data_IF_557899672728
#
_entry.id   IF_557899672728
#
_cell.length_a   1.000
_cell.length_b   1.000
_cell.length_c   1.000
_cell.angle_alpha   90.00
_cell.angle_beta   90.00
_cell.angle_gamma   90.00
#
_symmetry.space_group_name_H-M   'P 1'
#
loop_
_entity.id
_entity.type
_entity.pdbx_description
1 polymer ?
#
# COMPACT_ATOMS: atom_id res chain seq x y z
N UNK A 1 -30.85 30.29 14.41
CA UNK A 1 -29.96 30.23 15.48
C UNK A 1 -30.15 28.75 15.71
N UNK A 2 -31.53 28.07 15.65
CA UNK A 2 -31.71 26.45 15.81
C UNK A 2 -31.67 25.52 14.94
N UNK A 3 -31.65 26.08 13.10
CA UNK A 3 -31.45 25.67 12.03
C UNK A 3 -29.71 25.68 11.73
N UNK A 4 -29.19 26.61 12.09
CA UNK A 4 -27.21 26.22 11.89
C UNK A 4 -27.18 24.91 13.28
N UNK A 5 -27.85 25.41 14.36
CA UNK A 5 -27.38 24.45 15.44
C UNK A 5 -27.71 22.81 14.82
N UNK A 6 -28.67 23.14 14.39
CA UNK A 6 -29.20 21.29 13.92
C UNK A 6 -28.40 21.26 12.48
N UNK A 7 -28.03 22.10 11.60
CA UNK A 7 -26.66 22.05 10.28
C UNK A 7 -25.92 21.20 11.14
N UNK A 8 -24.88 21.41 12.03
CA UNK A 8 -24.09 21.74 12.71
C UNK A 8 -24.05 20.35 13.33
N UNK A 9 -25.04 19.70 14.07
CA UNK A 9 -25.00 18.73 14.91
C UNK A 9 -25.05 17.65 13.69
N UNK A 10 -26.19 17.46 12.62
CA UNK A 10 -25.88 16.41 11.50
C UNK A 10 -24.88 15.88 10.87
N UNK A 11 -23.82 17.06 10.68
CA UNK A 11 -22.42 17.63 9.93
C UNK A 11 -21.55 16.86 10.79
N UNK A 12 -21.77 16.85 12.30
CA UNK A 12 -21.13 16.71 13.05
C UNK A 12 -21.31 14.53 13.30
N UNK A 13 -22.46 14.75 13.88
CA UNK A 13 -22.98 12.90 13.52
C UNK A 13 -22.46 12.51 12.09
N UNK A 14 -22.09 12.97 10.81
CA UNK A 14 -22.25 12.38 9.62
C UNK A 14 -20.63 12.44 9.34
N UNK A 15 -19.76 12.98 10.12
CA UNK A 15 -18.45 13.04 10.09
C UNK A 15 -18.14 11.82 11.08
N UNK A 16 -18.79 11.81 12.50
CA UNK A 16 -18.80 10.59 13.12
C UNK A 16 -19.01 8.94 12.72
N UNK A 17 -19.96 9.24 11.76
CA UNK A 17 -20.49 7.62 11.48
C UNK A 17 -19.81 7.35 10.50
N UNK A 18 -18.39 8.34 9.60
CA UNK A 18 -17.64 8.45 8.39
C UNK A 18 -16.47 7.76 8.91
N UNK A 19 -15.82 8.53 10.16
CA UNK A 19 -14.84 8.26 11.28
C UNK A 19 -15.07 6.81 11.66
N UNK A 20 -16.05 6.30 12.27
CA UNK A 20 -15.71 5.01 12.71
C UNK A 20 -15.79 4.07 12.04
N UNK A 21 -17.05 4.13 10.53
CA UNK A 21 -16.62 3.26 9.39
C UNK A 21 -14.81 2.93 9.06
N UNK A 22 -14.34 4.17 9.05
CA UNK A 22 -12.81 4.32 8.58
C UNK A 22 -12.26 3.14 9.66
N UNK A 23 -12.49 3.86 10.86
CA UNK A 23 -11.54 3.43 11.87
C UNK A 23 -11.91 1.72 12.46
N UNK A 24 -13.17 1.05 11.75
CA UNK A 24 -13.32 -0.03 11.42
C UNK A 24 -12.37 -0.70 10.21
N UNK A 25 -12.89 0.30 8.98
CA UNK A 25 -11.79 -0.70 8.20
C UNK A 25 -10.24 -0.66 8.58
N UNK A 26 -9.71 -0.04 9.12
CA UNK A 26 -8.15 0.44 9.50
C UNK A 26 -8.01 -0.89 10.44
N UNK A 27 -8.65 -1.20 11.34
CA UNK A 27 -8.68 -2.24 12.33
C UNK A 27 -8.84 -3.35 11.84
N UNK A 28 -9.40 -3.76 10.78
CA UNK A 28 -9.40 -5.17 10.37
C UNK A 28 -8.38 -5.30 9.01
N UNK A 29 -8.30 -4.47 8.49
CA UNK A 29 -6.63 -4.39 7.62
C UNK A 29 -5.93 -4.65 8.74
N UNK A 30 -5.77 -3.58 9.97
CA UNK A 30 -4.58 -3.79 10.97
C UNK A 30 -4.23 -5.05 11.35
N UNK A 31 -5.39 -5.92 11.54
CA UNK A 31 -6.02 -7.40 12.21
C UNK A 31 -4.49 -8.40 11.01
N UNK A 32 -5.13 -7.97 10.00
CA UNK A 32 -4.73 -9.02 8.67
C UNK A 32 -3.43 -8.93 8.69
N UNK A 33 -2.77 -7.07 8.69
CA UNK A 33 -1.48 -7.16 8.74
C UNK A 33 -0.85 -7.81 9.70
N UNK A 34 -1.17 -7.71 11.29
CA UNK A 34 -0.64 -8.13 12.28
C UNK A 34 -0.40 -9.86 12.34
N UNK A 35 -1.47 -10.76 11.41
CA UNK A 35 -1.07 -11.92 11.37
C UNK A 35 -0.36 -12.61 10.56
N UNK A 36 -0.06 -11.64 9.20
CA UNK A 36 1.22 -11.49 8.09
C UNK A 36 2.42 -12.04 8.75
N UNK A 37 2.42 -10.47 10.09
CA UNK A 37 3.41 -9.93 10.59
C UNK A 37 4.15 -11.09 11.91
N UNK A 38 3.46 -11.97 12.17
CA UNK A 38 3.44 -12.87 12.89
C UNK A 38 4.17 -14.11 12.36
N UNK A 39 3.43 -14.46 11.32
CA UNK A 39 4.01 -15.63 10.17
C UNK A 39 5.49 -14.97 9.48
N UNK A 40 5.43 -13.85 9.44
CA UNK A 40 6.83 -13.87 8.88
C UNK A 40 8.09 -13.52 10.25
N UNK A 41 7.34 -13.42 11.27
CA UNK A 41 8.82 -13.70 12.12
C UNK A 41 8.84 -14.82 12.81
N UNK A 42 8.01 -15.73 12.71
CA UNK A 42 8.24 -17.27 13.09
C UNK A 42 8.64 -17.75 11.45
N UNK A 43 8.89 -17.45 10.66
CA UNK A 43 9.64 -17.72 9.56
C UNK A 43 11.11 -17.22 9.76
N UNK A 44 11.44 -16.21 9.91
CA UNK A 44 12.62 -15.61 10.58
C UNK A 44 13.31 -16.42 11.19
N UNK A 45 13.07 -16.63 12.49
CA UNK A 45 13.08 -17.35 13.75
C UNK A 45 13.22 -18.84 13.73
N UNK A 46 12.31 -19.09 13.01
CA UNK A 46 12.58 -20.63 11.98
C UNK A 46 13.95 -20.88 11.49
N UNK A 47 14.11 -20.20 10.36
CA UNK A 47 15.56 -20.12 9.14
C UNK A 47 16.72 -19.42 10.16
N UNK A 48 16.49 -18.42 11.43
CA UNK A 48 17.37 -18.24 12.04
C UNK A 48 17.80 -19.67 13.06
N UNK A 49 17.06 -19.95 13.61
CA UNK A 49 16.93 -21.70 14.29
C UNK A 49 17.54 -23.04 13.35
N UNK A 50 17.86 -23.08 12.24
CA UNK A 50 18.50 -23.66 11.29
C UNK A 50 19.39 -23.31 10.95
N UNK A 51 20.00 -22.31 11.58
CA UNK A 51 21.45 -21.95 10.73
C UNK A 51 21.61 -21.24 9.62
N UNK A 52 20.47 -21.07 8.66
CA UNK A 52 20.51 -20.04 7.71
C UNK A 52 21.03 -18.80 7.70
N UNK A 53 22.44 -18.54 7.52
CA UNK A 53 23.06 -17.10 6.91
C UNK A 53 23.83 -17.31 8.19
N UNK A 54 24.46 -18.16 8.54
CA UNK A 54 25.90 -18.21 9.74
C UNK A 54 27.24 -17.89 9.05
N UNK A 55 27.06 -16.67 8.44
CA UNK A 55 28.49 -16.55 7.60
C UNK A 55 29.35 -15.76 8.72
N UNK A 56 30.70 -15.96 8.87
CA UNK A 56 31.60 -15.42 10.08
C UNK A 56 31.62 -14.33 10.28
N UNK A 57 31.29 -13.32 9.45
CA UNK A 57 31.98 -11.58 9.45
C UNK A 57 30.71 -10.87 9.24
N UNK A 58 29.16 -11.83 9.00
CA UNK A 58 28.01 -10.57 8.80
C UNK A 58 27.24 -10.46 9.80
N UNK A 59 26.37 -9.45 10.36
CA UNK A 59 25.49 -9.88 11.30
C UNK A 59 24.10 -10.05 10.31
N UNK A 60 23.63 -10.96 11.14
CA UNK A 60 22.48 -11.71 10.54
C UNK A 60 21.13 -11.18 9.93
N UNK A 61 20.81 -10.90 8.81
CA UNK A 61 20.15 -9.88 8.01
C UNK A 61 19.40 -10.28 7.18
N UNK A 62 18.50 -11.53 7.49
CA UNK A 62 17.67 -12.37 6.70
C UNK A 62 16.57 -12.01 7.08
N UNK A 63 15.76 -10.27 6.41
CA UNK A 63 14.33 -10.29 6.65
C UNK A 63 13.36 -10.24 6.27
N UNK A 64 12.15 -10.71 6.00
CA UNK A 64 11.21 -11.47 5.47
C UNK A 64 10.08 -10.01 5.11
N UNK A 65 10.18 -9.64 6.46
CA UNK A 65 8.95 -8.40 6.18
C UNK A 65 9.59 -7.15 6.88
N UNK A 66 8.94 -5.84 7.26
CA UNK A 66 9.33 -4.53 8.16
C UNK A 66 8.07 -3.86 8.11
N UNK A 67 7.46 -4.09 9.43
CA UNK A 67 6.60 -3.89 10.14
C UNK A 67 6.36 -1.80 9.90
N UNK A 68 7.41 -1.58 10.58
CA UNK A 68 7.61 -0.19 10.34
C UNK A 68 7.61 0.70 9.52
N UNK A 69 8.07 0.09 8.50
CA UNK A 69 8.23 0.42 6.93
C UNK A 69 6.76 0.40 6.22
N UNK A 70 5.61 -0.63 6.58
CA UNK A 70 4.26 -0.67 6.26
C UNK A 70 3.18 0.14 7.40
N UNK A 71 3.82 0.25 8.20
CA UNK A 71 2.49 1.25 8.97
C UNK A 71 3.21 2.60 8.55
N UNK A 72 4.26 3.27 8.89
CA UNK A 72 4.60 4.62 8.65
C UNK A 72 5.31 4.65 6.83
N UNK A 73 4.52 4.43 6.26
CA UNK A 73 4.73 3.95 4.64
C UNK A 73 5.62 5.39 4.08
N UNK A 74 6.36 5.50 2.93
CA UNK A 74 6.88 6.52 2.50
C UNK A 74 6.13 6.70 1.45
N UNK A 75 5.52 5.53 0.72
CA UNK A 75 4.63 5.03 -0.23
C UNK A 75 4.53 3.86 -0.97
N UNK A 76 3.52 3.80 -1.37
CA UNK A 76 2.56 2.53 -1.63
C UNK A 76 3.91 1.69 -1.80
N UNK A 77 4.58 1.73 -3.01
CA UNK A 77 6.16 0.83 -3.90
C UNK A 77 6.69 0.20 -2.40
N UNK A 78 7.21 1.33 -1.40
CA UNK A 78 7.71 0.51 0.00
C UNK A 78 6.95 -0.29 0.87
N UNK A 79 5.38 0.15 0.69
CA UNK A 79 4.57 -1.10 1.22
C UNK A 79 4.77 -2.25 0.83
N UNK A 80 4.48 -2.34 -0.60
CA UNK A 80 4.96 -3.57 -1.81
C UNK A 80 6.49 -4.42 -1.62
N UNK A 81 7.35 -3.71 -1.09
CA UNK A 81 8.57 -4.79 -1.41
C UNK A 81 9.14 -4.95 0.15
N UNK A 82 8.51 -4.07 1.32
CA UNK A 82 8.46 -4.33 2.50
C UNK A 82 7.35 -5.37 3.12
N UNK A 83 6.15 -5.76 2.73
CA UNK A 83 5.47 -6.77 2.58
C UNK A 83 5.98 -8.20 2.78
N UNK A 84 6.47 -8.17 1.55
CA UNK A 84 7.13 -9.54 1.59
C UNK A 84 8.00 -9.50 0.78
N UNK A 85 9.61 -9.43 1.35
CA UNK A 85 11.13 -8.94 0.40
C UNK A 85 11.12 -10.16 -0.38
N UNK A 86 11.23 -11.15 0.45
CA UNK A 86 11.88 -12.71 -0.52
C UNK A 86 11.03 -12.50 -2.00
N UNK A 87 9.59 -12.83 -1.62
CA UNK A 87 8.87 -12.14 -2.92
C UNK A 87 8.81 -11.04 -3.88
N UNK A 88 8.98 -9.97 -3.20
CA UNK A 88 9.38 -8.69 -3.83
C UNK A 88 10.65 -9.40 -4.94
N UNK A 89 11.63 -9.91 -4.41
CA UNK A 89 12.93 -10.05 -5.07
C UNK A 89 12.64 -11.34 -6.12
N UNK A 90 11.98 -12.12 -6.04
CA UNK A 90 11.75 -13.36 -6.74
C UNK A 90 10.37 -12.69 -8.05
N UNK A 91 9.89 -11.45 -7.64
CA UNK A 91 8.84 -11.19 -8.56
C UNK A 91 10.11 -10.38 -9.52
N UNK A 92 10.89 -9.33 -9.27
CA UNK A 92 11.76 -8.58 -9.53
C UNK A 92 12.85 -8.91 -10.45
N UNK A 93 12.72 -10.23 -10.27
CA UNK A 93 14.16 -11.04 -10.96
C UNK A 93 13.79 -12.02 -12.17
N UNK A 94 12.89 -12.46 -11.79
CA UNK A 94 12.38 -13.55 -12.34
C UNK A 94 10.92 -12.92 -13.97
N UNK A 95 9.97 -11.77 -12.94
CA UNK A 95 8.83 -11.51 -14.37
C UNK A 95 9.07 -10.20 -14.59
N UNK A 96 9.44 -9.33 -13.52
CA UNK A 96 9.34 -8.08 -13.82
C UNK A 96 10.56 -7.91 -15.14
N UNK A 97 12.50 -8.38 -14.53
CA UNK A 97 13.04 -7.93 -15.59
C UNK A 97 13.04 -8.98 -17.11
N UNK A 98 12.13 -10.21 -16.74
CA UNK A 98 11.79 -10.75 -17.92
C UNK A 98 11.27 -9.71 -19.10
N UNK A 99 10.16 -9.37 -18.40
CA UNK A 99 9.32 -8.47 -19.23
C UNK A 99 9.17 -6.76 -19.65
N UNK A 100 10.60 -7.06 -18.89
CA UNK A 100 10.72 -5.35 -19.06
C UNK A 100 11.14 -4.97 -20.41
N UNK A 101 11.59 -5.64 -21.36
CA UNK A 101 11.84 -5.25 -22.70
C UNK A 101 10.77 -5.06 -23.30
N UNK A 102 9.33 -5.68 -23.27
CA UNK A 102 7.80 -5.39 -23.92
C UNK A 102 7.66 -3.27 -22.69
N UNK A 103 8.46 -3.06 -22.22
CA UNK A 103 7.79 -1.65 -21.67
C UNK A 103 7.71 -1.70 -20.31
N UNK A 104 7.43 -0.78 -19.59
CA UNK A 104 7.89 -0.52 -18.24
C UNK A 104 5.87 -0.78 -17.57
N UNK A 105 5.11 -0.61 -18.59
CA UNK A 105 3.69 -0.78 -18.15
C UNK A 105 3.47 -2.12 -18.08
N UNK A 106 4.23 -2.61 -19.31
CA UNK A 106 3.96 -4.54 -19.69
C UNK A 106 4.73 -5.10 -18.55
N UNK A 107 5.62 -4.77 -17.85
CA UNK A 107 6.19 -5.09 -16.77
C UNK A 107 5.57 -4.91 -15.58
N UNK A 108 4.93 -3.81 -15.13
CA UNK A 108 4.31 -3.74 -14.08
C UNK A 108 3.21 -4.73 -14.03
N UNK A 109 2.07 -4.74 -14.79
CA UNK A 109 1.01 -5.04 -15.42
C UNK A 109 1.11 -6.80 -15.07
N UNK A 110 2.21 -7.80 -15.76
CA UNK A 110 3.40 -8.77 -15.67
C UNK A 110 3.30 -9.12 -14.39
N UNK A 111 3.86 -8.25 -13.68
CA UNK A 111 4.04 -8.57 -12.66
C UNK A 111 2.89 -8.82 -11.20
N UNK A 112 1.96 -7.85 -11.36
CA UNK A 112 0.75 -8.01 -10.71
C UNK A 112 -0.37 -9.63 -11.32
N UNK A 113 -0.11 -9.68 -12.54
CA UNK A 113 -0.87 -10.63 -13.27
C UNK A 113 0.01 -12.35 -12.73
N UNK A 114 0.87 -12.26 -12.55
CA UNK A 114 1.46 -13.37 -12.11
C UNK A 114 1.44 -13.69 -10.61
N UNK A 115 1.08 -12.27 -9.69
CA UNK A 115 0.84 -12.34 -8.31
C UNK A 115 -0.47 -12.50 -7.93
N UNK A 116 -1.26 -12.00 -8.63
CA UNK A 116 -2.79 -12.96 -8.69
C UNK A 116 -2.68 -14.33 -9.11
N UNK A 117 -2.57 -14.58 -9.75
CA UNK A 117 -1.81 -16.38 -10.69
C UNK A 117 -1.79 -16.65 -8.98
N UNK A 118 -0.50 -16.66 -8.97
CA UNK A 118 -0.07 -17.64 -7.58
C UNK A 118 -0.90 -17.12 -6.36
N UNK A 119 -1.81 -16.49 -6.10
CA UNK A 119 -2.56 -16.21 -5.03
C UNK A 119 -4.09 -16.88 -5.41
N UNK A 120 -4.61 -17.95 -6.52
CA UNK A 120 -5.18 -18.88 -6.61
C UNK A 120 -6.40 -18.10 -7.73
N UNK A 121 -6.37 -17.21 -8.42
CA UNK A 121 -7.15 -16.43 -8.80
C UNK A 121 -8.39 -16.00 -7.99
N UNK A 122 -8.53 -16.27 -6.64
CA UNK A 122 -9.33 -15.59 -5.73
C UNK A 122 -9.94 -14.07 -6.22
N UNK A 123 -11.17 -14.24 -6.58
CA UNK A 123 -11.51 -12.77 -6.67
C UNK A 123 -11.18 -11.52 -6.08
N UNK A 124 -11.39 -11.47 -4.58
CA UNK A 124 -11.52 -10.72 -3.77
C UNK A 124 -9.70 -10.61 -3.81
N UNK A 125 -8.57 -11.27 -3.23
CA UNK A 125 -7.05 -11.31 -3.61
C UNK A 125 -6.64 -10.53 -5.09
N UNK A 126 -7.00 -10.85 -6.22
CA UNK A 126 -7.51 -10.73 -7.36
C UNK A 126 -7.99 -9.03 -7.39
N UNK A 127 -9.01 -8.57 -6.90
CA UNK A 127 -9.15 -7.12 -6.78
C UNK A 127 -8.29 -6.18 -6.03
N UNK A 128 -8.02 -6.82 -4.86
CA UNK A 128 -7.28 -6.09 -4.31
C UNK A 128 -5.54 -5.62 -4.79
N UNK A 129 -4.85 -6.62 -5.19
CA UNK A 129 -3.51 -6.49 -5.71
C UNK A 129 -3.55 -6.19 -7.01
N UNK A 130 -4.51 -6.23 -8.03
CA UNK A 130 -4.80 -5.19 -9.12
C UNK A 130 -5.03 -3.80 -8.81
N UNK A 131 -5.97 -3.48 -8.01
CA UNK A 131 -6.02 -2.00 -7.22
C UNK A 131 -4.74 -1.54 -6.61
N UNK A 132 -4.03 -2.19 -5.68
CA UNK A 132 -2.95 -1.88 -5.18
C UNK A 132 -1.64 -1.54 -6.35
N UNK A 133 -1.76 -2.34 -7.68
CA UNK A 133 -0.86 -2.28 -8.88
C UNK A 133 -1.50 -0.89 -9.48
N UNK A 134 -2.20 -0.43 -9.58
CA UNK A 134 -2.74 0.37 -10.22
C UNK A 134 -1.97 1.88 -9.38
N UNK A 135 -2.72 1.47 -7.79
CA UNK A 135 -2.52 2.65 -7.26
C UNK A 135 -1.03 3.03 -7.02
N UNK A 136 -0.15 2.17 -6.79
CA UNK A 136 1.31 1.86 -6.85
C UNK A 136 2.06 3.03 -7.99
N UNK A 137 1.06 2.38 -8.95
CA UNK A 137 1.52 3.28 -10.64
C UNK A 137 1.19 4.60 -10.34
N UNK A 138 0.44 5.05 -9.94
CA UNK A 138 0.02 6.31 -9.45
C UNK A 138 0.78 7.10 -9.02
N UNK A 139 0.44 6.49 -7.71
CA UNK A 139 1.37 7.52 -6.94
C UNK A 139 2.95 7.61 -7.17
N UNK A 140 3.40 6.00 -7.97
CA UNK A 140 5.06 6.69 -8.40
C UNK A 140 4.97 7.63 -9.49
N UNK A 141 4.14 7.73 -10.52
CA UNK A 141 4.23 9.07 -11.71
C UNK A 141 3.95 10.13 -10.98
N UNK A 142 2.87 10.34 -10.25
CA UNK A 142 2.84 11.69 -9.82
C UNK A 142 4.03 12.07 -9.10
N UNK A 143 4.21 11.24 -8.34
CA UNK A 143 5.24 11.72 -7.40
C UNK A 143 6.85 12.50 -7.82
N UNK A 144 6.78 11.25 -8.96
CA UNK A 144 8.25 11.93 -9.97
C UNK A 144 8.21 12.86 -10.75
N UNK A 145 7.00 13.26 -11.02
CA UNK A 145 6.52 14.55 -11.79
C UNK A 145 6.46 15.36 -10.86
N UNK A 146 6.14 15.48 -9.32
CA UNK A 146 6.51 16.47 -8.52
C UNK A 146 7.58 17.01 -8.07
N UNK A 147 8.30 15.55 -7.82
CA UNK A 147 9.73 16.12 -7.48
C UNK A 147 10.54 16.64 -8.38
N UNK A 148 10.37 16.79 -9.83
CA UNK A 148 11.15 17.41 -10.72
C UNK A 148 10.44 18.79 -10.49
N UNK A 149 9.32 19.13 -10.96
CA UNK A 149 8.78 20.06 -10.75
C UNK A 149 8.98 20.96 -9.60
N UNK A 150 9.37 20.67 -8.31
CA UNK A 150 9.82 21.32 -7.24
C UNK A 150 10.99 21.20 -6.84
N UNK A 151 11.40 20.09 -7.33
CA UNK A 151 13.48 20.08 -7.03
C UNK A 151 13.16 19.92 -5.70
N UNK A 152 12.33 18.73 -5.31
CA UNK A 152 11.97 18.40 -4.24
C UNK A 152 12.68 16.73 -3.77
N UNK A 153 13.09 16.48 -2.48
CA UNK A 153 13.15 15.07 -2.30
C UNK A 153 11.60 14.63 -1.93
N UNK A 154 10.89 14.23 -2.88
CA UNK A 154 9.53 13.71 -2.66
C UNK A 154 8.98 12.66 -3.22
N UNK A 155 10.10 11.93 -4.13
CA UNK A 155 9.99 10.52 -5.29
C UNK A 155 9.61 9.88 -3.95
N UNK A 156 8.89 8.65 -4.85
CA UNK A 156 8.62 7.29 -3.93
C UNK A 156 9.27 6.47 -3.21
N UNK A 157 10.70 6.39 -3.62
CA UNK A 157 12.07 5.90 -2.48
C UNK A 157 12.49 7.47 -1.87
N UNK A 158 13.27 7.04 -0.89
CA UNK A 158 14.25 8.29 -0.60
C UNK A 158 15.20 8.33 -1.63
N UNK A 159 15.69 9.79 -1.16
CA UNK A 159 16.67 9.93 -2.62
C UNK A 159 17.99 9.51 -1.56
N UNK A 160 19.08 9.28 -2.65
CA UNK A 160 20.40 8.92 -2.09
C UNK A 160 21.23 10.32 -1.49
N UNK A 161 21.98 10.27 -0.62
CA UNK A 161 22.99 11.10 0.29
C UNK A 161 23.49 12.39 -0.58
N UNK A 162 23.41 12.22 -1.53
CA UNK A 162 24.06 13.05 -2.46
C UNK A 162 23.23 13.57 -3.65
N UNK A 163 21.71 13.60 -3.58
CA UNK A 163 20.93 13.97 -4.56
C UNK A 163 20.85 15.23 -4.90
N UNK A 164 20.52 15.60 -6.59
CA UNK A 164 20.59 17.20 -7.14
C UNK A 164 19.61 18.34 -6.87
N UNK A 165 18.65 17.52 -5.66
CA UNK A 165 17.48 17.77 -5.58
C UNK A 165 17.43 19.85 -4.78
N UNK A 166 17.09 20.58 -4.83
CA UNK A 166 17.18 21.86 -4.11
C UNK A 166 16.43 21.75 -2.84
N UNK A 167 15.23 21.23 -3.01
CA UNK A 167 14.54 21.22 -1.33
C UNK A 167 14.94 19.47 -1.12
N UNK A 168 15.83 19.47 0.10
CA UNK A 168 16.07 18.18 0.41
C UNK A 168 15.41 17.52 1.61
N UNK A 169 15.62 16.26 1.92
CA UNK A 169 14.61 15.34 2.91
C UNK A 169 14.20 16.42 4.26
N UNK A 170 15.46 16.60 4.83
CA UNK A 170 15.35 17.58 6.04
C UNK A 170 14.42 18.78 6.34
N UNK A 171 13.98 19.15 5.19
CA UNK A 171 13.06 20.34 4.97
C UNK A 171 11.99 20.09 5.38
N UNK A 172 11.29 21.68 6.21
CA UNK A 172 9.77 20.94 6.49
C UNK A 172 8.97 20.88 5.63
N UNK A 173 8.91 21.15 4.37
CA UNK A 173 8.07 21.44 3.13
C UNK A 173 7.79 19.73 2.35
N UNK A 174 9.32 19.11 2.31
CA UNK A 174 9.61 18.01 1.99
C UNK A 174 9.18 17.21 2.54
N UNK A 175 9.69 17.33 4.21
CA UNK A 175 8.98 16.12 5.16
C UNK A 175 7.56 16.18 5.10
N UNK A 176 6.79 17.49 5.14
CA UNK A 176 5.02 17.58 4.82
C UNK A 176 4.84 16.58 3.80
N UNK A 177 4.84 17.11 3.11
CA UNK A 177 4.67 16.53 1.84
C UNK A 177 4.99 14.71 1.42
N UNK A 178 5.86 13.84 1.99
CA UNK A 178 6.26 12.67 2.71
C UNK A 178 5.54 12.27 3.09
N UNK A 179 4.70 12.51 4.49
CA UNK A 179 4.29 12.60 5.56
C UNK A 179 2.64 12.35 5.03
N UNK A 180 2.16 13.61 4.08
CA UNK A 180 0.88 13.46 3.40
C UNK A 180 0.95 12.65 2.64
N UNK A 181 1.97 11.97 1.51
CA UNK A 181 1.78 10.60 0.59
C UNK A 181 1.53 9.73 1.74
N UNK A 182 2.20 9.03 2.48
CA UNK A 182 2.43 8.28 3.73
C UNK A 182 1.09 7.94 4.32
N UNK A 183 0.43 9.40 4.33
CA UNK A 183 -1.17 9.37 5.37
C UNK A 183 -2.40 8.93 4.03
N UNK A 184 -2.10 9.24 2.82
CA UNK A 184 -2.39 8.93 1.78
C UNK A 184 -2.43 6.81 1.35
N UNK A 185 -1.25 6.98 1.51
CA UNK A 185 -0.90 5.35 1.69
C UNK A 185 -1.65 4.61 2.41
N UNK A 186 -1.77 5.05 3.22
CA UNK A 186 -2.25 4.51 4.96
C UNK A 186 -4.12 4.36 4.75
N UNK A 187 -4.64 5.51 4.37
CA UNK A 187 -5.77 5.47 3.83
C UNK A 187 -5.97 4.39 2.52
N UNK A 188 -5.41 4.35 1.53
CA UNK A 188 -5.20 3.11 0.22
C UNK A 188 -5.32 2.15 1.05
N UNK A 189 -4.27 1.52 2.20
CA UNK A 189 -4.28 0.37 2.58
C UNK A 189 -5.20 -0.16 3.31
N UNK A 190 -5.91 0.94 4.36
CA UNK A 190 -7.00 0.49 5.42
C UNK A 190 -8.27 0.53 3.92
N UNK A 191 -8.38 0.91 3.00
CA UNK A 191 -9.55 0.41 1.96
C UNK A 191 -9.57 -0.53 1.42
N UNK A 192 -8.44 -0.97 1.33
CA UNK A 192 -7.96 -2.36 0.05
C UNK A 192 -8.16 -3.43 1.69
N UNK A 193 -8.10 -3.26 3.07
CA UNK A 193 -7.50 -3.90 3.83
C UNK A 193 -9.29 -4.55 4.48
N UNK A 194 -10.32 -3.68 4.33
CA UNK A 194 -11.53 -3.47 4.53
C UNK A 194 -12.44 -5.10 3.96
N UNK A 195 -11.38 -5.75 3.23
CA UNK A 195 -11.74 -7.14 2.25
C UNK A 195 -11.46 -8.07 3.49
N UNK A 196 -10.39 -7.79 3.91
CA UNK A 196 -10.09 -8.90 5.11
C UNK A 196 -10.83 -9.16 6.66
N UNK A 197 -12.14 -9.11 6.51
CA UNK A 197 -13.13 -9.36 7.56
C UNK A 197 -12.50 -10.60 8.25
N UNK A 198 -12.29 -10.58 9.73
CA UNK A 198 -12.27 -12.22 10.21
C UNK A 198 -13.60 -13.03 10.45
N UNK A 199 -14.03 -12.52 9.87
CA UNK A 199 -15.77 -13.63 9.64
C UNK A 199 -15.44 -14.90 9.35
N UNK A 200 -14.74 -15.91 10.27
CA UNK A 200 -14.41 -17.18 10.10
C UNK A 200 -15.38 -18.14 9.19
N UNK A 201 -16.68 -17.80 9.06
CA UNK A 201 -17.34 -18.74 8.03
C UNK A 201 -17.34 -18.45 6.65
N UNK A 202 -16.99 -17.29 6.09
CA UNK A 202 -17.05 -16.42 4.69
C UNK A 202 -15.48 -17.26 4.00
N UNK A 203 -14.70 -17.29 4.81
CA UNK A 203 -12.96 -17.43 4.51
C UNK A 203 -12.96 -18.61 4.17
N UNK A 204 -13.93 -19.56 4.09
CA UNK A 204 -13.49 -21.17 3.80
C UNK A 204 -14.45 -21.54 2.67
N UNK A 205 -15.38 -20.98 2.12
CA UNK A 205 -15.90 -20.65 0.83
C UNK A 205 -15.98 -20.18 -0.15
N UNK A 206 -14.94 -19.44 0.33
CA UNK A 206 -14.41 -18.34 -0.94
C UNK A 206 -15.14 -17.00 -1.61
N UNK A 207 -15.13 -15.74 -1.33
CA UNK A 207 -15.71 -14.37 -1.02
C UNK A 207 -16.30 -14.32 -2.64
N UNK A 208 -17.22 -14.41 -2.72
CA UNK A 208 -18.34 -13.84 -3.82
C UNK A 208 -17.93 -12.25 -4.36
N UNK A 209 -18.17 -12.31 -6.04
CA UNK A 209 -17.89 -10.83 -6.36
C UNK A 209 -18.96 -9.78 -5.32
N UNK A 210 -19.74 -10.15 -5.07
CA UNK A 210 -20.86 -9.68 -4.90
C UNK A 210 -20.33 -9.22 -3.08
N UNK A 211 -19.89 -9.82 -2.66
CA UNK A 211 -19.13 -9.28 -1.04
C UNK A 211 -18.50 -8.03 -1.28
N UNK A 212 -17.13 -8.40 -2.03
CA UNK A 212 -16.23 -7.26 -2.46
C UNK A 212 -16.48 -5.60 -2.71
N UNK A 213 -18.19 -5.63 -4.23
CA UNK A 213 -18.61 -5.10 -4.35
C UNK A 213 -19.15 -4.41 -2.98
N UNK A 214 -19.85 -4.95 -2.18
CA UNK A 214 -20.96 -4.38 -1.02
C UNK A 214 -20.14 -3.35 -0.01
N UNK A 215 -18.61 -4.31 0.36
CA UNK A 215 -17.94 -3.59 1.12
C UNK A 215 -17.12 -2.60 0.67
N UNK A 216 -16.91 -2.45 -0.75
CA UNK A 216 -16.06 -1.10 -1.48
C UNK A 216 -17.50 -0.31 -1.32
N UNK A 217 -18.62 -0.40 -1.89
CA UNK A 217 -19.74 0.39 -1.53
C UNK A 217 -20.24 1.16 -0.45
N UNK A 218 -19.94 0.36 0.82
CA UNK A 218 -20.41 0.95 1.74
C UNK A 218 -19.42 2.06 2.32
N UNK A 219 -17.74 2.09 1.61
CA UNK A 219 -16.57 3.18 1.94
C UNK A 219 -17.24 4.29 0.52
N UNK A 220 -18.24 4.02 -0.32
CA UNK A 220 -18.58 4.78 -1.24
C UNK A 220 -17.32 4.93 -1.82
N UNK A 221 -17.11 3.91 -2.31
CA UNK A 221 -15.36 3.74 -3.63
C UNK A 221 -14.75 4.77 -3.34
N UNK A 222 -14.05 5.42 -2.65
CA UNK A 222 -14.04 6.48 -1.97
C UNK A 222 -12.09 6.67 -2.22
N UNK A 223 -11.88 5.44 -2.19
CA UNK A 223 -9.92 4.97 -2.72
C UNK A 223 -10.26 5.12 -4.19
N UNK A 224 -11.01 4.79 -5.23
CA UNK A 224 -10.97 5.26 -6.37
C UNK A 224 -11.17 6.20 -7.15
N UNK A 225 -11.50 7.00 -6.62
CA UNK A 225 -12.34 8.03 -6.39
C UNK A 225 -10.86 9.16 -6.39
N UNK A 226 -10.25 8.99 -5.51
CA UNK A 226 -8.97 9.55 -4.55
C UNK A 226 -7.75 9.44 -5.73
N UNK A 227 -7.81 7.99 -6.04
CA UNK A 227 -6.55 7.55 -7.57
C UNK A 227 -6.83 8.19 -8.61
N UNK A 228 -8.07 8.04 -8.93
CA UNK A 228 -8.61 9.09 -10.18
C UNK A 228 -8.40 10.49 -10.38
N UNK A 229 -9.02 11.01 -8.91
CA UNK A 229 -8.34 12.74 -8.55
C UNK A 229 -6.91 12.69 -8.70
N UNK A 230 -6.15 11.71 -8.22
CA UNK A 230 -4.46 11.89 -8.48
C UNK A 230 -3.89 11.88 -9.37
N UNK A 231 -4.43 10.81 -10.45
CA UNK A 231 -4.13 10.56 -12.36
C UNK A 231 -4.09 11.98 -12.86
N UNK A 232 -6.09 12.46 -12.50
CA UNK A 232 -5.94 13.60 -13.77
C UNK A 232 -5.63 14.84 -12.87
N UNK A 233 -4.78 14.40 -11.87
CA UNK A 233 -4.32 15.94 -11.38
C UNK A 233 -2.50 15.78 -11.96
N UNK A 234 -1.62 14.50 -12.03
CA UNK A 234 -0.97 13.99 -12.96
C UNK A 234 -0.88 14.49 -14.35
N UNK A 235 -2.48 14.27 -14.73
CA UNK A 235 -1.76 14.92 -16.38
C UNK A 235 -2.54 16.11 -16.65
N UNK A 236 -2.73 17.06 -15.72
CA UNK A 236 -2.92 18.41 -15.74
C UNK A 236 -1.37 19.26 -15.34
N UNK A 237 -0.55 18.84 -14.59
CA UNK A 237 0.54 19.10 -14.52
C UNK A 237 1.73 18.70 -15.76
#
# INVERSE_FOLDING_TARGET
MLAKLAHSRWILEFIFVLLYRWLIAYRDAFAFRSSHYFISFLSEASTMISGFGNETDSIWSFAVTSPLSIEAPRSLVEVVIYWNRPMHYWFKTYVFRSTRPLGSVAAVLSTYIVSILMHGLNFQLAAVLFSLGVYTYVEFTLRHKLAQVFDACIEAHPCRQRCSHRHKAKQLSTKLANVGFGVLTMFHLSYLGVMFDMSSTLQEKGYSYSHTLSKWSNLHFASLWVVLGTYIFYLLI
#
